data_IF_809584990588
#
_entry.id   IF_809584990588
#
_cell.length_a   1.000
_cell.length_b   1.000
_cell.length_c   1.000
_cell.angle_alpha   90.00
_cell.angle_beta   90.00
_cell.angle_gamma   90.00
#
_symmetry.space_group_name_H-M   'P 1'
#
loop_
_entity.id
_entity.type
_entity.pdbx_description
1 polymer ?
#
# COMPACT_ATOMS: atom_id res chain seq x y z
N UNK A 1 42.72 56.73 -82.63
CA UNK A 1 41.68 56.36 -83.10
C UNK A 1 41.68 54.71 -82.40
N UNK A 2 40.56 54.09 -81.53
CA UNK A 2 40.39 52.56 -81.80
C UNK A 2 40.20 52.05 -79.93
N UNK A 3 39.27 52.12 -79.45
CA UNK A 3 38.44 51.86 -78.46
C UNK A 3 38.86 50.71 -77.28
N UNK A 4 39.48 50.65 -76.40
CA UNK A 4 39.56 49.57 -75.43
C UNK A 4 38.09 49.46 -74.49
N UNK A 5 36.90 48.54 -75.02
CA UNK A 5 35.75 48.43 -74.45
C UNK A 5 36.00 47.30 -72.77
N UNK A 6 36.96 47.44 -72.05
CA UNK A 6 36.64 46.74 -70.50
C UNK A 6 35.14 46.11 -70.23
N UNK A 7 34.90 44.71 -70.58
CA UNK A 7 33.87 44.27 -70.05
C UNK A 7 34.21 43.87 -68.95
N UNK A 8 33.35 44.29 -67.89
CA UNK A 8 33.09 44.24 -66.24
C UNK A 8 32.73 42.50 -66.32
N UNK A 9 33.21 41.58 -65.80
CA UNK A 9 32.87 40.40 -65.52
C UNK A 9 32.82 40.16 -63.94
N UNK A 10 31.26 40.23 -63.82
CA UNK A 10 30.60 39.80 -62.75
C UNK A 10 30.55 38.58 -62.02
N UNK A 11 31.63 38.56 -60.96
CA UNK A 11 31.99 37.07 -60.42
C UNK A 11 30.64 37.08 -59.44
N UNK A 12 29.78 36.05 -59.93
CA UNK A 12 29.11 35.12 -58.65
C UNK A 12 29.99 34.38 -58.17
N UNK A 13 30.08 34.89 -56.88
CA UNK A 13 30.55 33.81 -55.70
C UNK A 13 29.31 33.08 -55.30
N UNK A 14 29.20 31.93 -55.60
CA UNK A 14 28.14 30.56 -54.98
C UNK A 14 29.20 30.49 -53.63
N UNK A 15 28.23 30.96 -52.53
CA UNK A 15 28.74 30.35 -51.37
C UNK A 15 28.71 28.92 -51.19
N UNK A 16 29.82 27.98 -51.32
CA UNK A 16 29.17 26.69 -50.98
C UNK A 16 29.01 26.64 -49.31
N UNK A 17 27.40 26.37 -49.24
CA UNK A 17 26.89 26.35 -48.04
C UNK A 17 27.44 25.04 -47.84
N UNK A 18 28.31 24.49 -46.79
CA UNK A 18 28.80 23.16 -46.49
C UNK A 18 27.43 22.44 -45.66
N UNK A 19 26.85 21.67 -46.14
CA UNK A 19 26.30 20.74 -45.67
C UNK A 19 26.78 20.31 -44.67
N UNK A 20 25.85 20.11 -43.04
CA UNK A 20 26.54 19.21 -42.15
C UNK A 20 26.32 17.84 -42.66
N UNK A 21 27.51 17.23 -41.96
CA UNK A 21 27.69 15.85 -42.23
C UNK A 21 26.65 14.80 -41.50
N UNK A 22 26.67 13.63 -41.64
CA UNK A 22 25.48 13.14 -41.07
C UNK A 22 25.75 13.40 -39.38
N UNK A 23 27.25 12.84 -38.74
CA UNK A 23 27.89 12.45 -37.67
C UNK A 23 27.56 13.98 -36.73
N UNK A 24 27.96 14.86 -37.57
CA UNK A 24 27.14 16.73 -36.86
C UNK A 24 26.02 16.65 -36.54
N UNK A 25 25.20 16.02 -37.23
CA UNK A 25 23.43 15.98 -37.34
C UNK A 25 23.25 15.49 -35.97
N UNK A 26 23.86 13.92 -36.01
CA UNK A 26 23.56 12.51 -34.91
C UNK A 26 24.41 13.63 -33.35
N UNK A 27 25.49 14.34 -33.42
CA UNK A 27 25.74 14.75 -32.27
C UNK A 27 25.07 16.11 -31.92
N UNK A 28 24.47 16.59 -32.67
CA UNK A 28 23.62 18.00 -32.56
C UNK A 28 21.91 17.58 -31.71
N UNK A 29 21.64 16.13 -32.31
CA UNK A 29 20.24 15.34 -31.44
C UNK A 29 20.66 15.55 -30.50
N UNK A 30 22.14 14.09 -30.02
CA UNK A 30 21.88 13.63 -29.03
C UNK A 30 22.67 15.16 -28.00
N UNK A 31 23.26 16.18 -28.37
CA UNK A 31 23.16 16.98 -27.58
C UNK A 31 21.82 18.03 -26.95
N UNK A 32 21.09 18.09 -27.81
CA UNK A 32 19.32 18.33 -27.34
C UNK A 32 18.93 17.75 -26.66
N UNK A 33 19.14 16.35 -26.82
CA UNK A 33 18.12 15.25 -26.00
C UNK A 33 18.80 15.28 -24.62
N UNK A 34 20.33 15.36 -24.22
CA UNK A 34 21.23 15.66 -23.38
C UNK A 34 20.45 17.14 -22.48
N UNK A 35 20.34 18.09 -22.96
CA UNK A 35 19.57 19.44 -22.82
C UNK A 35 19.29 19.60 -22.08
N UNK A 36 17.91 18.58 -23.02
CA UNK A 36 16.07 18.33 -22.54
C UNK A 36 16.16 18.10 -21.36
N UNK A 37 16.45 17.08 -21.20
CA UNK A 37 16.87 15.68 -20.01
C UNK A 37 17.34 16.37 -18.81
N UNK A 38 18.23 17.28 -18.84
CA UNK A 38 18.86 18.37 -17.64
C UNK A 38 17.73 19.30 -17.36
N UNK A 39 17.50 19.96 -18.71
CA UNK A 39 16.24 21.03 -18.09
C UNK A 39 15.22 20.74 -17.50
N UNK A 40 14.53 19.35 -18.39
CA UNK A 40 13.26 18.75 -16.97
C UNK A 40 13.62 17.94 -16.35
N UNK A 41 14.91 17.56 -15.86
CA UNK A 41 15.40 17.51 -14.60
C UNK A 41 15.45 18.49 -13.46
N UNK A 42 15.81 19.25 -14.29
CA UNK A 42 16.56 20.69 -13.06
C UNK A 42 15.23 21.43 -13.00
N UNK A 43 13.81 20.97 -13.88
CA UNK A 43 12.79 21.84 -13.78
C UNK A 43 12.07 21.42 -13.04
N UNK A 44 11.69 20.54 -12.43
CA UNK A 44 10.97 19.01 -12.02
C UNK A 44 11.52 18.88 -10.53
N UNK A 45 12.94 19.41 -10.31
CA UNK A 45 13.93 19.43 -9.18
C UNK A 45 13.27 20.65 -7.99
N UNK A 46 13.50 21.45 -9.09
CA UNK A 46 13.09 23.28 -8.82
C UNK A 46 11.45 23.38 -8.32
N UNK A 47 11.09 23.00 -9.22
CA UNK A 47 9.50 22.92 -8.85
C UNK A 47 9.23 21.90 -7.52
N UNK A 48 9.96 21.17 -7.24
CA UNK A 48 9.72 19.78 -6.00
C UNK A 48 10.30 21.13 -4.87
N UNK A 49 11.24 21.38 -5.09
CA UNK A 49 12.33 22.24 -4.05
C UNK A 49 11.14 23.74 -3.66
N UNK A 50 10.72 24.68 -4.98
CA UNK A 50 9.93 25.60 -4.36
C UNK A 50 8.35 25.17 -3.72
N UNK A 51 7.96 23.71 -3.72
CA UNK A 51 7.01 23.65 -3.59
C UNK A 51 7.08 23.57 -1.77
N UNK A 52 8.31 22.56 -1.71
CA UNK A 52 8.78 22.27 -0.49
C UNK A 52 8.85 23.13 0.44
N UNK A 53 10.21 24.36 0.19
CA UNK A 53 9.93 25.47 0.32
C UNK A 53 9.12 26.58 0.57
N UNK A 54 8.13 27.08 -0.09
CA UNK A 54 7.18 27.99 0.72
C UNK A 54 6.35 26.86 1.52
N UNK A 55 6.07 25.88 1.68
CA UNK A 55 5.19 25.06 2.68
C UNK A 55 6.11 24.90 3.77
N UNK A 56 7.10 25.23 3.90
CA UNK A 56 8.31 25.51 5.33
C UNK A 56 8.55 26.70 5.76
N UNK A 57 8.90 27.52 4.61
CA UNK A 57 9.21 29.31 5.25
C UNK A 57 7.78 29.68 5.48
N UNK A 58 6.63 29.16 5.22
CA UNK A 58 5.73 30.03 5.96
C UNK A 58 5.42 30.70 7.12
N UNK A 59 6.74 29.45 8.34
CA UNK A 59 6.04 29.26 9.46
C UNK A 59 8.17 29.58 9.96
N UNK A 60 8.68 30.35 9.50
CA UNK A 60 10.30 30.44 10.09
C UNK A 60 10.60 31.64 9.87
N UNK A 61 10.97 32.30 11.40
CA UNK A 61 12.01 33.63 11.43
C UNK A 61 13.38 33.04 11.51
N UNK A 62 14.15 33.63 10.93
CA UNK A 62 15.41 33.03 11.38
C UNK A 62 16.04 34.20 12.55
N UNK A 63 16.72 33.64 13.48
CA UNK A 63 17.59 34.45 14.15
C UNK A 63 18.84 33.73 14.30
N UNK A 64 19.82 34.80 14.05
CA UNK A 64 21.37 34.38 14.11
C UNK A 64 21.89 33.72 15.54
N UNK A 65 22.30 32.55 14.30
CA UNK A 65 22.60 30.89 15.53
C UNK A 65 22.39 29.72 15.40
N UNK A 66 21.73 29.69 15.16
CA UNK A 66 20.96 28.27 15.08
C UNK A 66 21.95 27.22 14.33
N UNK A 67 21.58 25.84 14.85
CA UNK A 67 22.39 25.30 13.94
C UNK A 67 21.67 24.31 13.32
N UNK A 68 21.61 24.03 12.35
CA UNK A 68 21.14 22.96 11.09
C UNK A 68 20.63 21.68 12.04
N UNK A 69 20.20 21.96 12.81
CA UNK A 69 19.10 20.27 13.45
C UNK A 69 18.18 20.49 11.99
N UNK A 70 18.26 19.12 11.04
CA UNK A 70 16.69 18.67 10.76
C UNK A 70 15.97 18.43 11.42
N UNK A 71 14.24 18.95 11.27
CA UNK A 71 12.99 18.74 11.73
C UNK A 71 13.09 17.48 12.59
N UNK A 72 13.48 17.32 13.93
CA UNK A 72 13.78 15.90 14.51
C UNK A 72 12.07 15.65 14.79
N UNK A 73 11.68 14.82 13.55
CA UNK A 73 10.07 14.42 13.94
C UNK A 73 10.42 13.20 14.59
N UNK A 74 10.24 13.18 15.77
CA UNK A 74 10.05 11.75 16.19
C UNK A 74 9.00 11.06 15.86
N UNK A 75 9.12 9.81 16.51
CA UNK A 75 8.16 8.45 15.91
C UNK A 75 6.67 8.44 17.09
N UNK A 76 5.83 8.44 16.20
CA UNK A 76 4.38 8.34 17.02
C UNK A 76 4.55 7.53 18.84
N UNK A 77 4.58 8.38 19.99
CA UNK A 77 4.66 7.46 21.08
C UNK A 77 4.17 6.59 21.47
N UNK A 78 2.73 6.92 21.71
CA UNK A 78 1.61 5.84 21.92
C UNK A 78 1.47 4.73 21.51
N UNK A 79 0.42 3.48 21.75
CA UNK A 79 0.18 2.75 20.78
C UNK A 79 -1.19 3.28 20.19
N UNK A 80 -1.52 2.46 19.23
CA UNK A 80 -2.83 3.09 18.35
C UNK A 80 -3.43 2.21 17.66
N UNK A 81 -4.60 2.23 17.39
CA UNK A 81 -5.31 1.20 16.10
C UNK A 81 -5.62 2.00 14.89
N UNK A 82 -4.78 1.77 13.64
CA UNK A 82 -5.55 2.31 12.26
C UNK A 82 -6.04 1.98 11.45
N UNK A 83 -7.19 1.78 11.11
CA UNK A 83 -8.40 1.23 10.16
C UNK A 83 -7.83 1.42 9.00
N UNK A 84 -7.54 0.51 7.88
CA UNK A 84 -7.09 0.77 6.65
C UNK A 84 -8.84 -0.17 6.15
N UNK A 85 -9.38 0.88 4.92
CA UNK A 85 -10.41 -0.02 4.34
C UNK A 85 -10.41 0.43 3.14
N UNK A 86 -9.95 -0.70 1.87
CA UNK A 86 -10.72 -0.66 0.53
C UNK A 86 -12.04 -0.84 0.18
N UNK A 87 -12.04 0.09 -0.61
CA UNK A 87 -13.42 0.64 -0.97
C UNK A 87 -13.40 0.22 -2.86
N UNK A 88 -14.70 -0.64 -3.25
CA UNK A 88 -14.99 -1.04 -4.51
C UNK A 88 -15.72 0.10 -4.86
N UNK A 89 -14.77 1.56 -5.73
CA UNK A 89 -15.39 2.41 -6.18
C UNK A 89 -15.23 2.30 -8.09
N UNK A 90 -16.42 2.68 -8.36
CA UNK A 90 -16.31 2.72 -9.87
C UNK A 90 -15.75 4.41 -10.16
N UNK A 91 -14.57 4.63 -9.82
CA UNK A 91 -13.99 6.57 -10.09
C UNK A 91 -14.08 6.15 -11.92
N UNK A 92 -14.91 7.75 -12.25
CA UNK A 92 -14.57 7.69 -13.66
C UNK A 92 -13.40 7.81 -14.23
N UNK A 93 -12.40 8.24 -14.00
CA UNK A 93 -11.05 8.33 -14.35
C UNK A 93 -10.40 6.97 -14.85
N UNK A 94 -10.94 6.11 -13.67
CA UNK A 94 -10.05 3.89 -14.03
C UNK A 94 -11.41 3.50 -14.03
N UNK A 95 -12.74 3.52 -14.35
CA UNK A 95 -13.73 2.76 -15.14
C UNK A 95 -13.28 1.44 -16.24
N UNK A 96 -12.83 2.62 -16.84
CA UNK A 96 -12.80 1.87 -17.86
C UNK A 96 -11.48 0.62 -18.05
N UNK A 97 -10.96 0.73 -17.10
CA UNK A 97 -10.44 -0.78 -16.72
C UNK A 97 -11.07 -1.80 -16.01
N UNK A 98 -11.90 -1.27 -15.53
CA UNK A 98 -12.79 -2.31 -15.05
C UNK A 98 -14.01 -3.09 -15.91
N UNK A 99 -13.93 -2.62 -16.69
CA UNK A 99 -15.03 -3.36 -17.76
C UNK A 99 -16.09 -3.39 -17.50
N UNK A 100 -17.22 -4.46 -17.59
CA UNK A 100 -18.54 -4.65 -17.01
C UNK A 100 -18.80 -4.41 -15.74
N UNK A 101 -17.77 -4.60 -14.41
CA UNK A 101 -17.85 -4.69 -13.05
C UNK A 101 -18.48 -2.89 -13.58
N UNK A 102 -17.97 -1.82 -14.02
CA UNK A 102 -18.25 -0.92 -13.98
C UNK A 102 -19.98 -0.05 -14.77
N UNK A 103 -19.92 -1.03 -15.26
CA UNK A 103 -21.71 -0.82 -16.00
C UNK A 103 -22.67 -1.49 -15.26
N UNK A 104 -24.11 -0.81 -15.40
CA UNK A 104 -25.18 -1.43 -14.97
C UNK A 104 -25.41 -1.37 -13.00
N UNK A 105 -26.50 -1.82 -12.73
CA UNK A 105 -26.57 -2.41 -11.44
C UNK A 105 -25.92 -2.88 -10.43
N UNK A 106 -24.36 -3.21 -10.96
CA UNK A 106 -23.79 -3.64 -9.83
C UNK A 106 -22.29 -2.49 -9.96
N UNK A 107 -22.43 -1.42 -10.83
CA UNK A 107 -21.94 -0.13 -10.53
C UNK A 107 -22.20 1.00 -9.41
N UNK A 108 -23.57 0.55 -8.76
CA UNK A 108 -24.12 1.38 -7.50
C UNK A 108 -23.84 1.25 -6.39
N UNK A 109 -23.53 1.87 -5.47
CA UNK A 109 -23.20 1.83 -4.01
C UNK A 109 -21.53 1.74 -4.16
N UNK A 110 -21.41 1.53 -2.65
CA UNK A 110 -19.70 1.82 -2.42
C UNK A 110 -19.34 0.57 -1.47
N UNK A 111 -18.75 -0.46 -1.57
CA UNK A 111 -18.89 -1.89 -0.68
C UNK A 111 -17.11 -1.63 -0.15
N UNK A 112 -17.24 -1.71 1.36
CA UNK A 112 -15.75 -2.04 1.65
C UNK A 112 -15.02 -3.60 1.37
N UNK A 113 -14.31 -3.73 0.81
CA UNK A 113 -13.84 -4.62 0.12
C UNK A 113 -12.74 -5.86 0.69
N UNK A 114 -11.89 -4.86 1.43
CA UNK A 114 -11.00 -5.54 2.31
C UNK A 114 -11.13 -4.38 4.12
N UNK A 115 -11.18 -4.90 5.18
CA UNK A 115 -11.25 -4.17 6.04
C UNK A 115 -9.92 -4.75 7.08
N UNK A 116 -9.02 -3.53 7.66
CA UNK A 116 -7.36 -3.89 8.09
C UNK A 116 -7.39 -3.17 9.26
N UNK A 117 -7.55 -3.87 10.30
CA UNK A 117 -6.91 -3.18 11.83
C UNK A 117 -5.83 -3.81 11.73
N UNK A 118 -4.97 -2.06 11.62
CA UNK A 118 -3.32 -2.25 12.29
C UNK A 118 -3.09 -1.92 13.62
N UNK A 119 -3.43 -2.70 14.60
CA UNK A 119 -2.44 -2.46 16.22
C UNK A 119 -1.43 -2.66 16.44
N UNK A 120 -0.42 -1.32 16.70
CA UNK A 120 0.50 -0.84 16.74
C UNK A 120 0.38 -0.65 18.46
N UNK A 121 0.99 -1.49 19.07
CA UNK A 121 1.42 -1.83 21.11
C UNK A 121 2.24 -0.12 21.23
N UNK A 122 2.13 -0.22 22.22
CA UNK A 122 2.77 0.68 23.10
C UNK A 122 4.55 -0.15 23.52
N UNK A 123 5.90 0.45 23.56
CA UNK A 123 6.79 -0.24 24.06
C UNK A 123 6.66 -1.21 25.28
N UNK A 124 7.25 -3.07 24.69
CA UNK A 124 7.91 -3.08 23.24
C UNK A 124 6.66 -3.06 22.00
N UNK A 125 7.48 -2.37 20.98
CA UNK A 125 6.75 -2.36 20.07
C UNK A 125 6.95 -3.38 19.11
N UNK A 126 5.11 -3.86 18.91
CA UNK A 126 4.59 -4.86 18.21
C UNK A 126 3.31 -4.78 17.19
N UNK A 127 3.18 -5.02 15.99
CA UNK A 127 2.10 -4.73 14.91
C UNK A 127 1.41 -6.42 14.98
N UNK A 128 0.21 -5.54 15.05
CA UNK A 128 -0.59 -7.25 14.46
C UNK A 128 -1.80 -6.43 13.18
N UNK A 129 -1.46 -6.97 12.66
CA UNK A 129 -2.58 -6.45 11.33
C UNK A 129 -3.84 -7.64 11.29
N UNK A 130 -5.03 -7.01 11.71
CA UNK A 130 -5.99 -8.05 11.88
C UNK A 130 -7.03 -7.43 10.08
N UNK A 131 -7.26 -9.21 9.30
CA UNK A 131 -7.89 -8.73 8.77
C UNK A 131 -9.23 -9.45 8.69
N UNK A 132 -10.07 -8.38 8.21
CA UNK A 132 -12.16 -8.90 8.42
C UNK A 132 -12.67 -9.25 7.35
N UNK A 133 -12.93 -10.64 7.30
CA UNK A 133 -13.83 -11.13 5.97
C UNK A 133 -14.63 -9.88 5.65
N UNK A 134 -14.94 -9.80 4.49
CA UNK A 134 -15.99 -9.16 3.61
C UNK A 134 -17.22 -9.54 4.17
N UNK A 135 -17.31 -10.72 4.06
CA UNK A 135 -18.99 -11.10 3.85
C UNK A 135 -18.76 -12.09 5.57
N UNK A 136 -18.17 -11.18 6.75
CA UNK A 136 -18.39 -11.57 8.32
C UNK A 136 -19.73 -11.01 8.38
N UNK A 137 -20.62 -11.55 8.83
CA UNK A 137 -22.28 -11.61 9.22
C UNK A 137 -22.17 -11.02 10.95
N UNK A 138 -22.29 -9.58 11.17
CA UNK A 138 -22.61 -8.87 12.33
C UNK A 138 -23.19 -8.11 11.86
N UNK A 139 -24.11 -7.80 13.64
CA UNK A 139 -24.75 -6.25 13.54
C UNK A 139 -23.76 -4.57 13.62
N UNK A 140 -24.27 -4.43 12.49
CA UNK A 140 -24.05 -2.49 12.14
C UNK A 140 -24.92 -1.74 12.92
N UNK A 141 -24.02 -1.26 13.70
CA UNK A 141 -24.40 -0.25 15.12
C UNK A 141 -25.70 0.98 13.94
N UNK A 142 -26.46 1.74 14.74
CA UNK A 142 -25.95 3.39 13.75
C UNK A 142 -25.27 4.42 13.24
N UNK A 143 -25.40 4.79 12.29
CA UNK A 143 -24.50 5.45 12.10
C UNK A 143 -24.73 6.74 11.19
N UNK A 144 -23.60 7.70 11.21
CA UNK A 144 -24.06 8.72 10.66
C UNK A 144 -23.12 9.31 9.35
N UNK A 145 -23.93 9.47 8.06
CA UNK A 145 -22.70 9.86 7.22
C UNK A 145 -22.15 11.34 7.20
N UNK A 146 -21.43 11.10 6.14
CA UNK A 146 -20.72 12.64 6.21
C UNK A 146 -21.70 13.61 5.76
N UNK A 147 -22.92 13.68 5.38
CA UNK A 147 -24.01 14.88 5.24
C UNK A 147 -24.97 15.15 6.42
N UNK A 148 -24.84 13.74 7.48
CA UNK A 148 -25.56 13.69 8.43
C UNK A 148 -26.98 13.46 8.66
N UNK A 149 -27.21 12.44 7.61
CA UNK A 149 -27.75 11.19 7.66
C UNK A 149 -27.60 10.45 8.23
N UNK A 150 -29.03 10.24 9.23
CA UNK A 150 -28.65 8.67 10.43
C UNK A 150 -29.06 7.60 9.46
N UNK A 151 -28.00 6.30 9.37
CA UNK A 151 -28.62 4.99 8.83
C UNK A 151 -28.88 4.26 9.89
N UNK A 152 -30.36 3.47 10.36
CA UNK A 152 -30.72 2.99 11.52
C UNK A 152 -30.01 1.69 11.83
N UNK A 153 -29.70 1.62 12.65
CA UNK A 153 -28.65 -0.21 13.52
C UNK A 153 -30.16 -1.34 12.46
N UNK A 154 -28.66 -1.97 12.20
CA UNK A 154 -29.14 -3.41 11.52
C UNK A 154 -28.68 -4.67 12.68
N UNK A 155 -29.33 -5.26 12.74
CA UNK A 155 -28.91 -6.56 13.39
C UNK A 155 -28.07 -7.76 12.99
N UNK A 156 -27.78 -7.80 11.55
CA UNK A 156 -27.58 -8.83 11.39
C UNK A 156 -27.01 -8.53 9.87
N UNK A 157 -25.68 -8.26 9.43
CA UNK A 157 -25.24 -7.67 7.60
C UNK A 157 -23.83 -8.28 7.31
N UNK A 158 -23.48 -8.52 6.07
CA UNK A 158 -22.18 -8.47 5.93
C UNK A 158 -21.40 -7.22 5.78
N UNK A 159 -20.39 -7.31 6.70
CA UNK A 159 -19.88 -6.36 7.03
C UNK A 159 -18.75 -5.09 5.56
N UNK A 160 -19.30 -5.97 4.33
CA UNK A 160 -18.83 -4.67 3.14
C UNK A 160 -19.92 -3.98 2.72
N UNK A 161 -21.32 -4.14 3.48
CA UNK A 161 -22.28 -2.99 3.64
C UNK A 161 -22.02 -1.81 4.26
N UNK A 162 -21.49 -1.77 5.04
CA UNK A 162 -20.89 -1.03 6.42
C UNK A 162 -20.74 0.57 5.90
N UNK A 163 -19.51 0.48 4.46
CA UNK A 163 -19.30 1.53 3.96
C UNK A 163 -20.42 2.39 3.30
N UNK A 164 -21.66 1.88 2.34
CA UNK A 164 -22.96 2.34 2.26
C UNK A 164 -23.57 3.09 2.99
N UNK A 165 -23.60 2.27 4.20
CA UNK A 165 -24.81 2.95 5.54
C UNK A 165 -23.73 3.83 5.99
N UNK A 166 -23.01 4.67 5.57
CA UNK A 166 -22.33 5.86 6.96
C UNK A 166 -21.03 5.86 6.56
N UNK A 167 -20.50 5.29 5.45
CA UNK A 167 -19.03 5.54 4.94
C UNK A 167 -17.56 5.04 5.57
N UNK A 168 -16.39 5.39 5.85
CA UNK A 168 -15.51 5.33 7.12
C UNK A 168 -15.72 5.08 8.42
N UNK A 169 -16.83 6.01 8.91
CA UNK A 169 -16.94 6.32 10.35
C UNK A 169 -18.24 4.93 10.38
N UNK A 170 -18.71 4.50 9.60
CA UNK A 170 -19.89 3.17 9.30
C UNK A 170 -18.95 1.70 10.00
N UNK A 171 -17.82 1.55 9.06
CA UNK A 171 -17.13 0.88 9.13
C UNK A 171 -16.34 0.58 10.46
N UNK A 172 -15.27 1.81 10.89
CA UNK A 172 -14.84 2.05 12.25
C UNK A 172 -15.38 1.81 13.48
N UNK A 173 -17.15 2.41 13.22
CA UNK A 173 -17.80 2.39 14.08
C UNK A 173 -18.35 0.13 14.38
N UNK A 174 -18.23 -0.26 13.40
CA UNK A 174 -19.14 -1.78 13.60
C UNK A 174 -17.66 -1.99 14.14
N UNK A 175 -16.16 -2.07 13.10
CA UNK A 175 -15.37 -3.17 14.10
C UNK A 175 -15.09 -2.84 15.39
N UNK A 176 -15.48 -1.39 15.73
CA UNK A 176 -15.41 -1.13 16.92
C UNK A 176 -16.11 -1.62 17.75
N UNK A 177 -17.35 -2.18 17.63
CA UNK A 177 -18.18 -2.66 18.61
C UNK A 177 -17.50 -4.20 18.53
N UNK A 178 -17.43 -4.72 17.59
CA UNK A 178 -17.60 -5.99 17.53
C UNK A 178 -16.00 -6.21 18.01
N UNK A 179 -14.87 -5.28 18.26
CA UNK A 179 -13.72 -6.11 19.07
C UNK A 179 -13.70 -5.14 20.28
N UNK A 180 -13.95 -4.08 20.21
CA UNK A 180 -13.85 -3.40 21.61
C UNK A 180 -12.70 -1.96 21.40
N UNK A 181 -12.05 -2.34 20.60
CA UNK A 181 -10.98 -1.76 20.32
C UNK A 181 -11.09 -0.47 19.65
N UNK A 182 -10.78 0.70 20.45
CA UNK A 182 -10.74 2.23 20.07
C UNK A 182 -9.91 2.78 19.21
N UNK A 183 -10.32 2.94 17.79
CA UNK A 183 -9.54 3.03 16.68
C UNK A 183 -9.22 4.76 16.71
N UNK A 184 -7.99 4.83 16.62
CA UNK A 184 -7.49 6.42 16.80
C UNK A 184 -7.17 6.98 15.07
N UNK A 185 -7.11 6.41 14.50
CA UNK A 185 -6.67 6.60 13.04
C UNK A 185 -7.68 5.75 11.87
N UNK A 186 -8.05 6.64 10.78
CA UNK A 186 -8.84 5.46 9.92
C UNK A 186 -8.79 6.33 8.46
N UNK A 187 -8.37 5.07 7.37
CA UNK A 187 -8.14 5.86 6.37
C UNK A 187 -9.30 4.63 4.95
N UNK A 188 -9.94 5.07 4.27
CA UNK A 188 -9.80 4.68 3.11
C UNK A 188 -9.40 4.52 1.65
N UNK A 189 -9.28 3.67 0.88
CA UNK A 189 -8.70 3.88 -0.27
C UNK A 189 -9.58 3.22 -2.00
N UNK A 190 -9.59 3.79 -2.44
CA UNK A 190 -10.59 3.31 -3.42
C UNK A 190 -9.29 2.75 -4.46
N UNK A 191 -9.87 2.06 -5.57
CA UNK A 191 -9.01 1.46 -6.36
C UNK A 191 -8.12 2.24 -7.47
N UNK A 192 -8.83 3.75 -7.69
CA UNK A 192 -7.53 4.51 -8.18
C UNK A 192 -6.78 4.96 -7.68
N UNK A 193 -7.00 4.85 -5.90
CA UNK A 193 -6.03 5.27 -4.55
C UNK A 193 -5.19 4.34 -4.64
N UNK A 194 -5.07 3.01 -4.66
CA UNK A 194 -4.47 1.79 -4.81
C UNK A 194 -3.26 2.05 -5.86
N UNK A 195 -3.98 1.89 -7.07
CA UNK A 195 -2.84 2.37 -8.60
C UNK A 195 -1.63 3.38 -8.14
N UNK A 196 -2.28 4.75 -7.89
CA UNK A 196 -1.41 5.93 -7.45
C UNK A 196 -0.79 5.38 -6.78
N UNK A 197 -0.83 5.28 -5.46
CA UNK A 197 0.09 4.68 -4.16
C UNK A 197 1.03 4.02 -4.11
N UNK A 198 0.76 2.89 -5.41
CA UNK A 198 1.87 1.74 -5.44
C UNK A 198 2.41 2.15 -6.80
N UNK A 199 2.38 3.14 -7.76
CA UNK A 199 3.27 3.70 -8.25
C UNK A 199 3.96 4.93 -7.75
N UNK A 200 3.42 5.08 -6.83
CA UNK A 200 4.05 6.21 -5.90
C UNK A 200 5.52 5.51 -5.10
N UNK A 201 5.11 4.43 -3.87
CA UNK A 201 6.53 3.85 -4.03
C UNK A 201 7.25 3.22 -4.76
N UNK A 202 6.62 2.59 -6.52
CA UNK A 202 7.69 2.09 -7.09
C UNK A 202 7.38 0.67 -7.15
N UNK A 203 6.43 0.55 -6.34
CA UNK A 203 6.06 -1.12 -6.75
C UNK A 203 6.53 -1.62 -5.44
N UNK A 204 5.82 -3.20 -5.51
CA UNK A 204 6.22 -4.09 -4.39
C UNK A 204 6.62 -5.36 -4.79
N UNK A 205 7.58 -6.39 -4.68
CA UNK A 205 7.89 -7.32 -5.00
C UNK A 205 7.22 -8.65 -4.55
N UNK A 206 6.24 -9.21 -5.51
CA UNK A 206 5.79 -10.33 -4.83
C UNK A 206 6.01 -11.81 -5.71
N UNK A 207 6.17 -12.85 -4.64
CA UNK A 207 6.38 -14.24 -5.34
C UNK A 207 5.00 -14.74 -5.64
N UNK A 208 5.73 -15.63 -6.54
CA UNK A 208 4.34 -16.24 -7.25
C UNK A 208 4.73 -17.76 -6.88
N UNK A 209 4.42 -18.65 -6.11
CA UNK A 209 4.80 -20.37 -6.38
C UNK A 209 4.30 -20.61 -7.24
N UNK A 210 3.15 -20.55 -8.12
CA UNK A 210 2.54 -21.04 -9.22
C UNK A 210 1.72 -19.43 -10.01
N UNK A 211 1.85 -20.30 -11.48
CA UNK A 211 1.25 -18.57 -12.19
C UNK A 211 -0.42 -18.59 -11.75
N UNK A 212 -0.59 -17.22 -11.27
CA UNK A 212 -1.57 -16.68 -11.22
C UNK A 212 -2.65 -16.14 -12.30
N UNK A 213 -4.17 -16.77 -12.94
CA UNK A 213 -4.65 -16.21 -13.92
C UNK A 213 -6.22 -15.99 -13.16
N UNK A 214 -6.76 -14.72 -13.44
CA UNK A 214 -8.42 -14.33 -12.74
C UNK A 214 -8.69 -13.64 -13.98
N UNK A 215 -9.79 -14.09 -14.70
CA UNK A 215 -10.42 -13.21 -15.50
C UNK A 215 -11.22 -12.18 -14.87
N UNK A 216 -11.35 -12.22 -13.71
CA UNK A 216 -12.81 -10.88 -12.99
C UNK A 216 -11.85 -9.74 -12.82
N UNK A 217 -10.34 -10.23 -12.29
CA UNK A 217 -9.47 -8.91 -12.34
C UNK A 217 -8.62 -8.58 -13.20
N UNK A 218 -8.27 -9.44 -14.60
CA UNK A 218 -7.26 -9.28 -15.42
C UNK A 218 -6.14 -9.69 -15.10
N UNK A 219 -5.87 -10.07 -14.37
CA UNK A 219 -3.96 -10.95 -13.89
C UNK A 219 -4.18 -11.77 -14.69
N UNK A 220 -2.89 -12.18 -14.97
CA UNK A 220 -1.88 -13.22 -15.75
C UNK A 220 -1.17 -13.32 -15.49
N UNK A 221 -0.11 -14.04 -14.82
CA UNK A 221 1.19 -13.62 -14.21
C UNK A 221 1.75 -15.66 -14.05
N UNK A 222 3.11 -15.16 -14.63
CA UNK A 222 3.37 -16.45 -14.46
C UNK A 222 4.18 -16.83 -13.36
N UNK A 223 4.69 -17.86 -12.65
CA UNK A 223 5.75 -17.96 -11.03
C UNK A 223 6.61 -17.51 -11.16
N UNK A 224 7.34 -17.08 -9.84
CA UNK A 224 8.35 -16.19 -9.98
C UNK A 224 8.35 -15.25 -9.15
N UNK A 225 9.26 -14.19 -9.10
CA UNK A 225 9.34 -12.99 -8.39
C UNK A 225 8.68 -12.02 -9.46
N UNK A 226 8.08 -10.91 -9.22
CA UNK A 226 7.78 -10.06 -10.03
C UNK A 226 7.27 -8.27 -9.04
N UNK A 227 8.04 -7.69 -9.47
CA UNK A 227 7.36 -6.46 -8.66
C UNK A 227 6.46 -5.47 -9.06
N UNK A 228 5.38 -5.73 -8.55
CA UNK A 228 3.94 -5.35 -9.09
C UNK A 228 3.48 -3.78 -8.39
N UNK A 229 3.36 -3.10 -9.93
CA UNK A 229 2.61 -1.38 -9.90
C UNK A 229 1.90 -1.09 -10.18
N UNK A 230 1.17 0.22 -9.91
CA UNK A 230 -0.57 -0.10 -10.66
C UNK A 230 -1.65 0.02 -10.58
N UNK A 231 -1.96 -0.47 -12.26
CA UNK A 231 -3.24 -1.62 -12.53
C UNK A 231 -2.91 -3.07 -12.13
N UNK A 232 -1.50 -3.65 -12.43
CA UNK A 232 -1.03 -4.75 -11.79
C UNK A 232 -1.20 -5.05 -10.34
N UNK A 233 -0.74 -3.86 -9.55
CA UNK A 233 -0.76 -4.35 -8.30
C UNK A 233 -2.16 -4.49 -7.87
N UNK A 234 -2.89 -3.24 -8.21
CA UNK A 234 -4.53 -3.49 -8.08
C UNK A 234 -5.57 -4.96 -8.25
N UNK A 235 -4.96 -5.45 -9.29
CA UNK A 235 -5.56 -6.79 -10.17
C UNK A 235 -4.73 -7.69 -9.11
N UNK A 236 -3.97 -7.79 -8.57
CA UNK A 236 -2.87 -8.78 -7.61
C UNK A 236 -3.60 -8.11 -6.40
N UNK A 237 -4.06 -7.00 -6.07
CA UNK A 237 -4.70 -7.33 -4.25
C UNK A 237 -6.02 -7.80 -4.58
N UNK A 238 -6.86 -7.90 -5.60
CA UNK A 238 -8.18 -8.28 -6.40
C UNK A 238 -8.50 -9.63 -6.33
N UNK A 239 -6.90 -10.65 -6.56
CA UNK A 239 -7.41 -11.47 -7.60
C UNK A 239 -8.06 -12.49 -6.32
N UNK A 240 -8.87 -12.95 -6.85
CA UNK A 240 -10.08 -14.24 -5.80
C UNK A 240 -9.88 -15.32 -6.19
N UNK A 241 -10.51 -15.55 -7.35
CA UNK A 241 -10.31 -16.92 -8.30
C UNK A 241 -9.09 -17.47 -8.95
N UNK A 242 -8.22 -16.51 -8.98
CA UNK A 242 -6.81 -16.97 -9.46
C UNK A 242 -5.82 -17.88 -8.43
N UNK A 243 -6.56 -18.03 -7.06
CA UNK A 243 -5.50 -17.76 -5.99
C UNK A 243 -5.95 -18.90 -4.78
N UNK A 244 -5.63 -20.01 -4.47
CA UNK A 244 -6.15 -20.71 -3.35
C UNK A 244 -7.23 -21.37 -3.91
N UNK A 245 -9.13 -21.37 -3.05
CA UNK A 245 -9.81 -22.32 -3.75
C UNK A 245 -10.98 -21.19 -4.18
N UNK A 246 -10.33 -19.96 -4.30
CA UNK A 246 -11.17 -19.32 -5.28
C UNK A 246 -12.14 -18.66 -4.21
N UNK A 247 -11.97 -18.32 -2.65
CA UNK A 247 -12.65 -17.99 -1.80
C UNK A 247 -12.28 -16.38 -1.56
N UNK A 248 -13.19 -15.79 -0.74
CA UNK A 248 -12.55 -14.21 0.51
C UNK A 248 -11.20 -14.66 0.91
N UNK A 249 -11.45 -15.71 1.38
CA UNK A 249 -10.64 -16.41 2.86
C UNK A 249 -8.92 -16.74 2.00
N UNK A 250 -8.83 -17.29 0.79
CA UNK A 250 -7.64 -17.44 0.11
C UNK A 250 -7.46 -16.32 -0.49
N UNK A 251 -8.32 -15.45 -0.61
CA UNK A 251 -7.60 -13.94 -1.19
C UNK A 251 -7.19 -13.45 0.16
N UNK A 252 -6.96 -13.41 1.50
CA UNK A 252 -6.78 -12.80 2.45
C UNK A 252 -5.37 -13.66 2.85
N UNK A 253 -5.09 -14.39 2.61
CA UNK A 253 -3.45 -14.86 2.26
C UNK A 253 -2.46 -14.11 1.56
N UNK A 254 -3.30 -13.82 0.11
CA UNK A 254 -2.41 -13.55 -0.72
C UNK A 254 -2.02 -11.78 -0.52
N UNK A 255 -3.12 -11.20 0.35
CA UNK A 255 -3.43 -9.81 0.63
C UNK A 255 -2.18 -10.14 1.48
N UNK A 256 -1.98 -10.42 2.55
CA UNK A 256 -0.83 -10.68 3.92
C UNK A 256 0.08 -11.16 3.69
N UNK A 257 0.61 -11.84 2.20
CA UNK A 257 1.61 -11.74 1.44
C UNK A 257 2.13 -10.21 0.96
N UNK A 258 1.23 -9.71 -0.08
CA UNK A 258 1.61 -8.57 -0.38
C UNK A 258 2.18 -7.60 0.83
N UNK A 259 1.33 -7.81 1.83
CA UNK A 259 1.68 -6.46 3.17
C UNK A 259 3.13 -6.73 3.74
N UNK A 260 3.12 -8.35 3.57
CA UNK A 260 4.29 -8.48 3.99
C UNK A 260 5.49 -8.08 3.70
N UNK A 261 5.62 -8.18 2.21
CA UNK A 261 6.57 -7.73 0.96
C UNK A 261 6.68 -6.44 1.28
N UNK A 262 5.41 -5.52 1.92
CA UNK A 262 5.51 -3.85 1.32
C UNK A 262 6.42 -3.57 2.33
N UNK A 263 5.86 -3.86 3.61
CA UNK A 263 6.69 -3.94 4.82
C UNK A 263 7.81 -3.91 4.54
N UNK A 264 8.24 -5.20 4.31
CA UNK A 264 9.73 -5.18 4.25
C UNK A 264 10.88 -4.29 3.23
N UNK A 265 9.73 -4.23 1.95
CA UNK A 265 10.29 -3.13 0.77
C UNK A 265 10.41 -1.49 2.39
N UNK A 266 9.48 -1.14 2.67
CA UNK A 266 9.46 0.35 3.51
C UNK A 266 10.82 0.36 4.27
N UNK A 267 10.64 -0.74 5.39
CA UNK A 267 11.93 -0.89 5.90
C UNK A 267 13.25 -1.00 5.45
N UNK A 268 13.10 -2.17 4.50
CA UNK A 268 14.45 -2.07 3.96
C UNK A 268 15.16 -1.21 3.23
N UNK A 269 13.98 -0.28 2.76
CA UNK A 269 14.56 1.00 1.47
C UNK A 269 14.64 1.84 2.26
N UNK A 270 15.76 3.34 1.39
CA UNK A 270 16.17 3.93 2.34
C UNK A 270 15.37 5.13 2.67
N UNK A 271 13.98 5.15 1.73
CA UNK A 271 12.68 5.62 2.30
C UNK A 271 12.25 5.97 3.54
N UNK A 272 12.41 5.18 4.38
CA UNK A 272 12.56 5.67 5.86
C UNK A 272 13.97 6.46 6.45
N UNK A 273 14.45 6.50 5.60
CA UNK A 273 15.95 7.35 6.45
C UNK A 273 16.08 8.55 5.72
N UNK A 274 14.81 8.92 4.67
CA UNK A 274 14.75 10.15 4.20
C UNK A 274 13.57 10.99 4.32
N UNK A 275 13.27 11.86 5.31
CA UNK A 275 12.43 12.61 5.71
C UNK A 275 11.30 13.62 4.54
N UNK A 276 12.46 14.05 3.78
CA UNK A 276 11.88 14.67 2.27
C UNK A 276 10.90 13.54 1.60
N UNK A 277 11.35 12.50 1.28
CA UNK A 277 11.05 11.34 0.26
C UNK A 277 9.73 10.86 0.78
N UNK A 278 9.67 10.66 2.79
CA UNK A 278 8.56 9.98 3.33
C UNK A 278 7.39 10.93 3.34
N UNK A 279 7.80 12.25 3.71
CA UNK A 279 6.34 13.67 3.52
C UNK A 279 5.78 13.61 2.08
N UNK A 280 6.83 13.35 1.19
CA UNK A 280 6.45 13.22 -0.24
C UNK A 280 5.40 12.16 -0.69
N UNK A 281 5.96 10.70 -0.10
CA UNK A 281 5.11 9.72 0.10
C UNK A 281 3.70 9.79 0.93
N UNK A 282 3.83 10.65 1.87
CA UNK A 282 3.01 10.56 3.15
C UNK A 282 1.32 11.51 2.30
N UNK A 283 2.30 12.51 1.67
CA UNK A 283 1.11 13.34 0.97
C UNK A 283 0.52 12.93 -0.26
N UNK A 284 1.34 12.14 -1.21
CA UNK A 284 1.03 11.04 -2.22
C UNK A 284 -0.04 10.32 -1.77
N UNK A 285 -0.09 9.43 -0.49
CA UNK A 285 -1.13 8.88 0.48
C UNK A 285 -2.03 9.30 0.42
N UNK A 286 -2.18 10.75 1.22
CA UNK A 286 -3.37 11.46 1.22
C UNK A 286 -4.11 12.20 0.62
N UNK A 287 -3.64 12.32 -0.17
CA UNK A 287 -4.44 12.67 -2.00
C UNK A 287 -5.08 11.76 -2.22
N UNK A 288 -4.77 9.93 -2.19
CA UNK A 288 -5.61 9.18 -2.91
C UNK A 288 -6.07 8.13 -1.86
N UNK A 289 -6.58 9.05 0.09
CA UNK A 289 -7.47 8.11 0.55
C UNK A 289 -8.25 9.22 0.82
N UNK A 290 -9.30 8.66 1.83
CA UNK A 290 -10.40 9.89 2.28
C UNK A 290 -9.77 9.02 3.89
N UNK A 291 -9.29 10.07 4.64
CA UNK A 291 -8.72 10.31 5.50
C UNK A 291 -9.77 10.66 6.94
N UNK A 292 -9.70 9.76 8.16
CA UNK A 292 -9.81 10.56 9.21
C UNK A 292 -9.12 12.07 9.68
N UNK A 293 -10.05 13.05 10.80
CA UNK A 293 -9.44 14.04 10.49
C UNK A 293 -8.11 13.87 11.68
N UNK A 294 -7.84 13.31 12.29
CA UNK A 294 -6.76 12.38 13.31
C UNK A 294 -5.30 11.94 12.74
N UNK A 295 -5.68 12.12 10.84
CA UNK A 295 -4.87 10.83 9.86
C UNK A 295 -4.24 11.86 9.54
N UNK A 296 -5.32 13.02 8.59
CA UNK A 296 -5.16 14.22 7.40
C UNK A 296 -3.85 15.21 7.36
N UNK A 297 -3.06 14.72 8.86
CA UNK A 297 -1.78 15.58 8.67
C UNK A 297 -0.58 14.81 8.38
N UNK A 298 -0.12 15.16 7.09
CA UNK A 298 1.20 13.90 6.91
C UNK A 298 2.48 14.14 7.65
N UNK A 299 2.22 14.73 8.20
CA UNK A 299 3.34 14.80 9.50
C UNK A 299 3.34 13.37 10.54
N UNK A 300 1.66 13.38 10.66
CA UNK A 300 1.08 12.28 11.45
C UNK A 300 1.53 10.70 11.15
N UNK A 301 1.17 10.67 9.63
CA UNK A 301 1.90 9.59 8.47
C UNK A 301 3.17 9.26 8.78
N UNK A 302 4.48 10.30 8.43
CA UNK A 302 5.40 10.22 9.26
C UNK A 302 5.63 9.70 10.47
N UNK A 303 5.01 10.38 11.24
CA UNK A 303 5.72 9.53 12.81
C UNK A 303 4.85 8.47 13.05
N UNK A 304 4.47 7.91 12.66
CA UNK A 304 3.64 6.53 12.54
C UNK A 304 4.55 5.57 11.96
N UNK A 305 5.20 6.25 10.83
CA UNK A 305 5.83 5.11 9.88
C UNK A 305 7.25 5.11 10.48
N UNK A 306 7.66 6.06 11.19
CA UNK A 306 9.02 5.92 12.04
C UNK A 306 8.68 5.25 13.00
N UNK A 307 7.31 5.33 13.97
CA UNK A 307 6.98 4.20 14.73
C UNK A 307 7.22 2.58 14.02
N UNK A 308 6.77 2.18 13.16
CA UNK A 308 6.70 0.62 12.54
C UNK A 308 8.20 0.68 12.10
N UNK A 309 9.45 1.29 11.51
CA UNK A 309 10.43 1.49 11.01
C UNK A 309 11.44 0.28 11.79
N UNK A 310 11.66 0.34 13.40
CA UNK A 310 12.01 0.06 14.17
C UNK A 310 11.87 -1.64 15.06
N UNK A 311 10.11 -2.11 14.15
CA UNK A 311 9.85 -3.55 14.86
C UNK A 311 10.54 -4.39 14.24
N UNK A 312 11.41 -5.32 14.92
CA UNK A 312 11.44 -6.72 14.40
C UNK A 312 10.12 -6.94 13.60
N UNK A 313 10.81 -7.91 12.38
CA UNK A 313 9.87 -8.30 11.47
C UNK A 313 9.33 -9.45 12.12
N UNK A 314 10.10 -10.41 13.22
CA UNK A 314 9.01 -11.51 13.78
C UNK A 314 7.91 -10.51 15.00
N UNK A 315 7.79 -9.64 15.20
CA UNK A 315 7.23 -9.01 16.27
C UNK A 315 5.87 -8.25 15.40
N UNK A 316 6.04 -8.22 13.92
CA UNK A 316 5.03 -8.09 13.09
C UNK A 316 4.15 -9.13 12.05
N UNK A 317 3.15 -8.96 12.86
CA UNK A 317 2.58 -10.14 12.67
C UNK A 317 1.24 -10.11 11.65
N UNK A 318 0.97 -10.77 10.75
CA UNK A 318 -0.48 -10.77 9.97
C UNK A 318 -2.05 -11.72 10.12
N UNK A 319 -2.74 -11.53 10.86
CA UNK A 319 -3.97 -12.41 11.06
C UNK A 319 -5.42 -12.34 9.86
N UNK A 320 -6.02 -13.51 10.11
CA UNK A 320 -7.24 -13.11 9.76
C UNK A 320 -8.30 -13.29 11.17
N UNK A 321 -8.92 -12.51 10.88
CA UNK A 321 -10.16 -12.95 12.25
C UNK A 321 -10.89 -13.79 12.00
N UNK A 322 -10.56 -14.31 13.52
CA UNK A 322 -11.27 -16.09 13.53
C UNK A 322 -13.04 -15.98 13.45
N UNK A 323 -13.07 -16.51 12.45
CA UNK A 323 -14.31 -17.07 11.94
C UNK A 323 -14.69 -18.25 11.68
N UNK A 324 -16.03 -18.63 11.52
CA UNK A 324 -16.94 -20.40 11.49
C UNK A 324 -17.84 -19.85 9.83
N UNK A 325 -18.26 -20.77 9.36
CA UNK A 325 -19.34 -20.88 8.32
C UNK A 325 -20.71 -20.56 8.86
N UNK A 326 -21.35 -19.41 8.26
CA UNK A 326 -22.18 -19.27 8.90
C UNK A 326 -23.39 -20.13 8.57
N UNK A 327 -24.27 -21.08 9.75
CA UNK A 327 -25.34 -22.02 9.18
C UNK A 327 -26.39 -21.56 8.59
N UNK A 328 -27.24 -20.28 8.65
CA UNK A 328 -28.03 -19.82 7.33
C UNK A 328 -27.06 -19.67 6.16
N UNK A 329 -25.91 -19.59 6.19
CA UNK A 329 -26.03 -19.12 4.24
C UNK A 329 -24.46 -19.76 4.45
N UNK A 330 -23.63 -20.99 4.10
CA UNK A 330 -21.92 -21.22 4.09
C UNK A 330 -21.16 -20.36 2.73
N UNK A 331 -22.07 -19.62 2.25
CA UNK A 331 -21.14 -18.52 1.99
C UNK A 331 -20.48 -17.48 2.36
N UNK A 332 -21.16 -17.64 3.77
CA UNK A 332 -20.64 -16.29 5.02
C UNK A 332 -19.98 -16.93 6.04
N UNK A 333 -19.54 -16.19 6.69
CA UNK A 333 -18.74 -16.26 7.72
C UNK A 333 -19.37 -15.70 8.98
N UNK A 334 -19.79 -16.31 10.31
CA UNK A 334 -19.76 -15.55 11.53
C UNK A 334 -18.59 -15.41 12.24
N UNK A 335 -18.54 -14.50 13.70
CA UNK A 335 -16.97 -14.61 14.09
C UNK A 335 -17.05 -15.87 15.33
N UNK A 336 -15.86 -16.79 15.04
CA UNK A 336 -15.79 -17.58 16.22
C UNK A 336 -15.01 -16.86 17.49
N UNK A 337 -16.56 -16.50 18.38
CA UNK A 337 -15.78 -15.65 19.72
C UNK A 337 -14.86 -15.78 20.39
N UNK A 338 -14.65 -17.63 20.70
CA UNK A 338 -13.43 -17.87 21.49
C UNK A 338 -12.08 -17.67 20.86
N UNK A 339 -11.42 -18.12 19.59
CA UNK A 339 -10.13 -17.76 19.01
C UNK A 339 -10.54 -16.58 19.41
N UNK A 340 -11.61 -15.71 18.83
CA UNK A 340 -11.52 -13.97 18.75
C UNK A 340 -10.87 -13.38 20.15
N UNK A 341 -11.53 -14.14 20.80
CA UNK A 341 -11.03 -13.28 22.41
C UNK A 341 -10.07 -13.52 22.87
N UNK A 342 -9.60 -15.33 22.74
CA UNK A 342 -7.90 -15.98 22.49
C UNK A 342 -7.21 -14.56 22.11
N UNK A 343 -7.29 -14.32 20.69
CA UNK A 343 -6.04 -13.62 20.36
C UNK A 343 -6.38 -12.08 20.88
N UNK A 344 -7.45 -11.45 21.28
CA UNK A 344 -7.76 -10.21 21.54
C UNK A 344 -7.12 -10.01 22.95
N UNK A 345 -6.69 -10.60 23.57
CA UNK A 345 -6.71 -11.25 25.09
C UNK A 345 -4.68 -10.80 24.83
N UNK A 346 -4.27 -11.74 23.73
CA UNK A 346 -2.82 -11.60 23.33
C UNK A 346 -2.16 -10.47 23.01
N UNK A 347 -3.00 -10.09 22.39
CA UNK A 347 -3.18 -8.57 21.78
C UNK A 347 -2.97 -7.71 22.95
N UNK A 348 -4.18 -7.06 23.65
CA UNK A 348 -4.35 -6.41 24.61
C UNK A 348 -3.19 -6.64 25.75
N UNK A 349 -2.70 -7.77 26.22
CA UNK A 349 -1.17 -7.92 26.79
C UNK A 349 -0.45 -7.62 26.26
N UNK A 350 -0.31 -7.22 25.16
CA UNK A 350 0.99 -6.53 24.21
C UNK A 350 1.98 -8.18 24.66
N UNK A 351 1.49 -8.84 24.15
CA UNK A 351 1.80 -10.15 23.85
C UNK A 351 2.72 -10.56 22.66
N UNK A 352 3.85 -11.32 22.59
CA UNK A 352 4.57 -11.60 21.45
C UNK A 352 3.82 -12.88 20.61
N UNK A 353 3.41 -12.69 19.62
CA UNK A 353 2.20 -13.54 19.29
C UNK A 353 2.93 -14.52 18.01
N UNK A 354 3.04 -15.89 18.32
CA UNK A 354 3.64 -16.92 17.50
C UNK A 354 2.33 -17.39 17.11
N UNK A 355 2.37 -17.07 15.44
CA UNK A 355 1.36 -18.06 14.89
C UNK A 355 1.52 -19.65 14.59
N UNK A 356 0.51 -20.46 14.99
CA UNK A 356 0.85 -21.76 14.86
C UNK A 356 0.23 -22.38 13.81
N UNK A 357 -0.72 -21.89 12.90
CA UNK A 357 -1.47 -22.02 12.08
C UNK A 357 -0.70 -22.18 10.66
N UNK A 358 -0.62 -23.77 10.39
CA UNK A 358 0.35 -23.87 9.42
C UNK A 358 -0.80 -23.51 7.55
N UNK A 359 -0.04 -22.64 6.96
CA UNK A 359 -0.88 -22.77 5.71
C UNK A 359 -1.26 -23.80 4.70
N UNK A 360 -2.56 -23.85 4.25
CA UNK A 360 -2.88 -25.18 3.22
C UNK A 360 -2.95 -24.37 2.05
N UNK A 361 -3.10 -25.18 1.05
CA UNK A 361 -3.28 -24.69 -0.83
C UNK A 361 -4.52 -23.86 -0.60
N UNK A 362 -5.71 -24.25 -0.15
CA UNK A 362 -6.65 -23.16 -0.28
C UNK A 362 -6.44 -21.80 0.09
N UNK A 363 -5.23 -21.35 1.24
CA UNK A 363 -5.76 -20.28 1.77
C UNK A 363 -4.49 -19.26 0.73
N UNK A 364 -4.29 -19.59 -0.39
CA UNK A 364 -3.43 -18.76 -1.57
C UNK A 364 -2.55 -18.51 -1.27
N UNK A 365 -1.85 -18.54 -0.57
CA UNK A 365 -0.32 -18.77 0.00
C UNK A 365 0.78 -19.89 0.15
N UNK A 366 1.66 -19.88 -0.30
CA UNK A 366 2.50 -21.28 0.46
C UNK A 366 3.50 -20.61 1.13
N UNK A 367 4.22 -21.23 2.44
CA UNK A 367 5.53 -20.95 2.87
C UNK A 367 6.63 -21.63 2.07
N UNK A 368 7.08 -20.84 1.71
CA UNK A 368 8.67 -20.85 0.77
C UNK A 368 10.04 -20.92 2.06
N UNK A 369 10.69 -21.97 2.38
CA UNK A 369 12.17 -21.89 3.19
C UNK A 369 12.77 -21.08 1.52
N UNK A 370 13.59 -19.94 2.81
CA UNK A 370 14.57 -18.53 2.00
C UNK A 370 15.82 -19.64 1.21
N UNK A 371 15.52 -19.20 -0.14
CA UNK A 371 16.72 -19.72 -0.68
C UNK A 371 17.81 -19.44 -0.06
N UNK A 372 18.58 -20.75 0.01
CA UNK A 372 19.85 -20.59 0.27
C UNK A 372 20.73 -18.87 -0.06
N UNK A 373 20.92 -18.12 0.91
CA UNK A 373 21.80 -17.08 0.63
C UNK A 373 22.85 -17.18 0.07
N UNK A 374 23.29 -17.22 -0.89
CA UNK A 374 25.00 -17.14 -1.34
C UNK A 374 26.13 -16.54 -0.26
N UNK A 375 26.39 -17.05 0.42
CA UNK A 375 27.64 -16.82 1.14
C UNK A 375 28.30 -15.78 1.47
N UNK A 376 27.43 -14.49 2.08
CA UNK A 376 28.16 -13.04 1.29
C UNK A 376 27.51 -12.11 2.39
N UNK A 377 26.83 -12.04 2.92
CA UNK A 377 26.07 -11.17 3.87
C UNK A 377 26.40 -11.46 5.41
N UNK A 378 26.90 -10.23 5.89
CA UNK A 378 26.74 -10.21 7.66
C UNK A 378 26.06 -10.78 7.90
N UNK A 379 26.95 -11.58 9.32
CA UNK A 379 25.68 -12.48 9.95
C UNK A 379 25.12 -11.38 10.81
N UNK A 380 23.57 -11.75 10.79
CA UNK A 380 22.66 -10.99 11.24
C UNK A 380 22.44 -10.98 13.03
N UNK A 381 23.10 -9.79 14.00
CA UNK A 381 23.20 -10.15 15.44
C UNK A 381 21.97 -11.08 15.74
N UNK A 382 22.62 -11.69 16.33
CA UNK A 382 21.72 -12.85 17.62
C UNK A 382 20.81 -12.50 18.60
N UNK A 383 19.40 -13.35 18.34
CA UNK A 383 18.25 -12.59 19.42
C UNK A 383 18.55 -12.54 20.56
N UNK A 384 18.42 -11.03 20.85
CA UNK A 384 18.72 -10.42 22.45
C UNK A 384 17.65 -10.35 23.19
N UNK A 385 17.31 -11.46 24.01
CA UNK A 385 16.48 -12.27 25.01
C UNK A 385 15.45 -12.97 24.43
N UNK A 386 15.26 -13.79 24.98
CA UNK A 386 13.85 -14.36 25.49
C UNK A 386 12.76 -13.95 25.71
N UNK A 387 11.84 -13.28 24.61
CA UNK A 387 10.86 -12.83 25.24
C UNK A 387 10.04 -13.19 26.25
N UNK A 388 9.96 -12.50 27.12
CA UNK A 388 9.04 -12.75 28.60
C UNK A 388 7.45 -13.39 28.34
N UNK A 389 7.00 -13.52 27.19
CA UNK A 389 5.74 -13.49 26.76
C UNK A 389 5.35 -13.70 25.51
N UNK A 390 5.86 -14.67 25.09
CA UNK A 390 5.65 -15.47 24.13
C UNK A 390 4.14 -16.67 24.18
N UNK A 391 3.08 -15.71 23.13
CA UNK A 391 1.66 -16.07 23.26
C UNK A 391 1.51 -16.93 22.03
N UNK A 392 1.07 -18.66 21.87
CA UNK A 392 0.95 -19.38 20.56
C UNK A 392 -0.65 -19.44 20.76
N UNK A 393 -0.80 -18.58 19.35
CA UNK A 393 -2.52 -18.40 19.39
C UNK A 393 -2.80 -19.78 18.79
N UNK A 394 -3.82 -20.21 18.90
CA UNK A 394 -4.86 -20.97 18.55
C UNK A 394 -4.30 -21.76 16.57
N UNK A 395 -4.59 -23.04 16.65
CA UNK A 395 -4.41 -23.28 15.01
C UNK A 395 -5.62 -22.64 14.22
N UNK A 396 -6.51 -22.31 14.53
CA UNK A 396 -7.57 -21.84 14.05
C UNK A 396 -7.79 -20.46 13.90
N UNK A 397 -6.37 -19.72 13.96
CA UNK A 397 -6.35 -18.28 13.65
C UNK A 397 -5.36 -18.61 12.16
N UNK A 398 -5.67 -18.08 11.35
CA UNK A 398 -5.40 -18.01 10.30
C UNK A 398 -3.89 -16.74 10.38
N UNK A 399 -2.84 -17.15 9.91
CA UNK A 399 -2.34 -15.85 9.68
C UNK A 399 -0.70 -16.25 9.41
N UNK A 400 0.38 -14.79 8.99
CA UNK A 400 1.67 -15.04 8.92
C UNK A 400 2.23 -14.29 9.67
N UNK A 401 3.80 -14.34 10.09
CA UNK A 401 4.68 -13.23 10.44
C UNK A 401 4.85 -13.00 9.45
N UNK A 402 5.28 -11.02 9.14
CA UNK A 402 6.34 -10.37 8.65
C UNK A 402 7.81 -11.50 8.22
N UNK A 403 8.58 -11.78 9.35
CA UNK A 403 9.71 -12.98 9.19
C UNK A 403 9.36 -14.04 7.94
N UNK A 404 8.22 -14.63 7.99
CA UNK A 404 8.22 -15.83 7.27
C UNK A 404 8.04 -14.94 5.32
N UNK A 405 8.54 -15.87 5.08
CA UNK A 405 8.44 -15.55 3.39
C UNK A 405 7.29 -16.92 2.65
N UNK A 406 6.72 -16.14 1.94
CA UNK A 406 5.68 -16.78 1.26
C UNK A 406 5.57 -16.34 0.17
N UNK A 407 4.96 -17.28 -0.73
CA UNK A 407 4.50 -17.47 -2.39
C UNK A 407 3.34 -17.05 -2.55
N UNK A 408 2.44 -16.85 -3.22
CA UNK A 408 1.37 -16.88 -3.47
C UNK A 408 1.20 -17.98 -4.47
N UNK A 409 -0.13 -18.84 -3.55
CA UNK A 409 -0.63 -19.87 -4.91
C UNK A 409 -1.43 -19.93 -5.38
N UNK A 410 -1.26 -19.77 -7.25
CA UNK A 410 -2.63 -20.05 -7.76
C UNK A 410 -3.07 -21.34 -8.02
N UNK A 411 -4.20 -20.98 -8.73
CA UNK A 411 -5.15 -22.17 -8.48
C UNK A 411 -5.07 -22.92 -9.86
N UNK A 412 -3.89 -22.44 -11.25
CA UNK A 412 -3.99 -22.52 -12.43
C UNK A 412 -5.18 -21.74 -13.30
N UNK A 413 -6.28 -20.88 -12.88
CA UNK A 413 -7.25 -20.38 -13.73
C UNK A 413 -8.15 -21.36 -14.33
#
# INVERSE_FOLDING_TARGET
MSPHTRRRRTIARHGQLRTPGPVNQLLKFIAIGLAVVLVSGLGVGAYVFYDLSTTVTANAVELDGEAELPPNIGEYKEGFNLLLTGVDTCEEAYKDYFGDRCTGSDSEGTLNDVNLLVHVSQEPRRITVVSFPRDLMLGIPECEDAKGEVHSAMSKQPLNVAYTDGGLNCVAKTITQLTGQEIQFAASVTFGGVIEITNAIGGVDVCLATPIKDSYTGLDMTAGTHTVKGLQALQFLRTRHGVGDGSDLGRIGNQQQYMSSLVRKLISSDTLGNAPMMLKLANTGLRNVEASNSLADPMKIVQIALAVKSVPFEDIVFLQYPTVDDWEDRNKVVANESAAQEMWDAINANAQLQVTYENTDSDGVVVTDPAPADAGGTATPAPSSTPDNVVALPDSIKGNSAAQQTCSNGNGG
#
